data_IF_791196551186
#
_entry.id   IF_791196551186
#
_cell.length_a   1.000
_cell.length_b   1.000
_cell.length_c   1.000
_cell.angle_alpha   90.00
_cell.angle_beta   90.00
_cell.angle_gamma   90.00
#
_symmetry.space_group_name_H-M   'P 1'
#
loop_
_entity.id
_entity.type
_entity.pdbx_description
1 polymer ?
#
# COMPACT_ATOMS: atom_id res chain seq x y z
N UNK A 1 13.87 -25.50 3.23
CA UNK A 1 12.63 -24.75 3.58
C UNK A 1 11.41 -25.24 3.85
N UNK A 2 10.63 -25.66 4.89
CA UNK A 2 9.49 -25.87 4.98
C UNK A 2 8.82 -25.03 4.13
N UNK A 3 7.28 -25.50 3.31
CA UNK A 3 6.37 -25.09 2.54
C UNK A 3 6.15 -24.17 2.94
N UNK A 4 5.68 -24.23 4.31
CA UNK A 4 5.18 -23.77 5.34
C UNK A 4 5.65 -22.30 5.66
N UNK A 5 7.01 -21.95 5.76
CA UNK A 5 7.97 -20.85 6.10
C UNK A 5 7.82 -20.10 4.13
N UNK A 6 7.98 -20.75 3.36
CA UNK A 6 7.70 -19.83 1.94
C UNK A 6 7.06 -19.03 1.49
N UNK A 7 5.91 -19.73 2.35
CA UNK A 7 4.62 -18.60 2.29
C UNK A 7 4.48 -17.82 3.48
N UNK A 8 5.34 -17.64 4.72
CA UNK A 8 4.93 -16.77 5.80
C UNK A 8 5.36 -15.08 5.39
N UNK A 9 6.32 -15.29 5.00
CA UNK A 9 6.77 -13.47 4.61
C UNK A 9 6.08 -13.17 3.63
N UNK A 10 5.02 -14.06 2.57
CA UNK A 10 4.14 -13.03 1.87
C UNK A 10 2.96 -12.86 2.55
N UNK A 11 2.30 -13.65 3.24
CA UNK A 11 1.84 -13.59 4.25
C UNK A 11 1.66 -12.48 5.29
N UNK A 12 2.42 -12.15 5.79
CA UNK A 12 2.95 -11.10 7.16
C UNK A 12 3.04 -9.90 5.79
N UNK A 13 3.85 -9.96 4.96
CA UNK A 13 3.17 -8.93 4.12
C UNK A 13 2.40 -7.96 3.32
N UNK A 14 1.38 -9.34 2.91
CA UNK A 14 -0.07 -8.66 2.73
C UNK A 14 -0.83 -8.32 3.76
N UNK A 15 -0.56 -8.80 5.40
CA UNK A 15 -1.39 -7.88 6.28
C UNK A 15 -1.14 -6.68 6.62
N UNK A 16 0.58 -6.31 6.85
CA UNK A 16 0.85 -5.55 6.79
C UNK A 16 0.26 -4.05 5.56
N UNK A 17 0.42 -4.82 4.52
CA UNK A 17 -0.12 -3.81 3.32
C UNK A 17 -1.34 -3.74 3.84
N UNK A 18 -2.71 -4.49 4.18
CA UNK A 18 -3.73 -4.39 4.09
C UNK A 18 -3.92 -3.68 5.42
N UNK A 19 -3.63 -3.65 6.32
CA UNK A 19 -3.44 -2.91 7.36
C UNK A 19 -2.94 -1.52 7.06
N UNK A 20 -2.36 -0.95 6.58
CA UNK A 20 -1.84 0.16 5.92
C UNK A 20 -3.04 0.88 5.03
N UNK A 21 -3.24 0.04 3.85
CA UNK A 21 -4.16 0.81 3.08
C UNK A 21 -5.49 0.82 3.39
N UNK A 22 -6.13 -0.14 4.46
CA UNK A 22 -7.42 -0.27 5.41
C UNK A 22 -6.97 1.41 6.08
N UNK A 23 -6.08 1.47 6.92
CA UNK A 23 -6.22 2.75 7.48
C UNK A 23 -6.12 4.11 6.91
N UNK A 24 -5.64 4.24 5.76
CA UNK A 24 -5.41 5.51 4.89
C UNK A 24 -6.60 5.80 4.31
N UNK A 25 -7.04 4.26 3.84
CA UNK A 25 -8.43 4.28 3.24
C UNK A 25 -10.01 4.39 3.91
N UNK A 26 -9.83 4.08 5.03
CA UNK A 26 -10.59 4.76 6.41
C UNK A 26 -10.42 5.94 6.13
N UNK A 27 -9.48 6.65 6.41
CA UNK A 27 -8.92 7.84 6.48
C UNK A 27 -9.25 9.14 5.04
N UNK A 28 -9.20 8.55 4.07
CA UNK A 28 -9.68 9.33 2.99
C UNK A 28 -10.68 9.15 2.87
N UNK A 29 -11.71 7.98 2.74
CA UNK A 29 -12.93 7.87 2.88
C UNK A 29 -13.70 8.80 3.45
N UNK A 30 -13.61 8.53 5.10
CA UNK A 30 -14.91 9.29 5.77
C UNK A 30 -13.88 10.93 6.04
N UNK A 31 -12.69 10.91 6.69
CA UNK A 31 -12.52 11.83 7.39
C UNK A 31 -11.26 12.94 6.51
N UNK A 32 -11.24 12.98 5.08
CA UNK A 32 -10.40 13.32 4.87
C UNK A 32 -9.78 14.86 5.09
N UNK A 33 -10.55 15.64 5.40
CA UNK A 33 -10.44 17.12 6.16
C UNK A 33 -9.74 16.81 7.04
N UNK A 34 -9.69 15.73 8.02
CA UNK A 34 -8.96 15.56 9.16
C UNK A 34 -7.42 15.70 8.99
N UNK A 35 -7.37 14.61 7.78
CA UNK A 35 -5.58 14.29 7.80
C UNK A 35 -5.02 15.21 6.87
N UNK A 36 -5.98 16.35 6.35
CA UNK A 36 -4.98 17.38 5.34
C UNK A 36 -4.62 18.15 6.38
N UNK A 37 -5.62 18.58 7.06
CA UNK A 37 -5.13 19.38 8.27
C UNK A 37 -3.81 19.64 8.88
N UNK A 38 -3.92 17.40 9.54
CA UNK A 38 -3.11 16.96 10.05
C UNK A 38 -1.77 17.25 9.43
N UNK A 39 -1.29 16.96 8.22
CA UNK A 39 -0.55 16.82 7.71
C UNK A 39 0.25 18.37 7.13
N UNK A 40 -0.90 19.32 7.21
CA UNK A 40 -0.62 20.46 6.55
C UNK A 40 -0.46 20.91 5.18
N UNK A 41 -1.48 20.10 4.31
CA UNK A 41 -1.13 19.86 3.22
C UNK A 41 -1.93 21.14 1.95
N UNK A 42 -1.31 20.76 1.18
CA UNK A 42 -2.14 22.27 -0.06
C UNK A 42 -3.51 21.67 -0.27
N UNK A 43 -4.68 22.59 -0.63
CA UNK A 43 -6.38 22.42 -1.12
C UNK A 43 -6.32 21.33 -1.59
N UNK A 44 -6.72 20.00 -1.16
CA UNK A 44 -7.25 19.18 -2.56
C UNK A 44 -8.29 18.88 -2.44
N UNK A 45 -9.38 18.82 -3.85
CA UNK A 45 -10.85 18.74 -3.54
C UNK A 45 -11.14 17.27 -3.24
N UNK A 46 -12.02 17.18 -2.33
CA UNK A 46 -12.05 16.43 -1.09
C UNK A 46 -13.08 14.95 -1.94
N UNK A 47 -13.74 14.67 -2.85
CA UNK A 47 -14.18 14.29 -4.02
C UNK A 47 -13.24 13.20 -4.50
N UNK A 48 -11.84 13.69 -5.24
CA UNK A 48 -10.42 13.30 -5.11
C UNK A 48 -9.89 12.20 -4.03
N UNK A 49 -10.32 12.46 -2.91
CA UNK A 49 -9.97 11.68 -1.66
C UNK A 49 -10.60 10.66 -1.76
N UNK A 50 -11.92 11.03 -1.60
CA UNK A 50 -12.80 9.62 -1.15
C UNK A 50 -12.51 8.49 -1.99
N UNK A 51 -12.72 9.17 -3.31
CA UNK A 51 -12.96 8.28 -4.07
C UNK A 51 -11.71 7.15 -4.18
N UNK A 52 -10.59 7.83 -3.69
CA UNK A 52 -9.05 7.35 -3.70
C UNK A 52 -9.40 5.90 -2.63
N UNK A 53 -9.89 6.74 -1.36
CA UNK A 53 -10.17 6.02 -0.09
C UNK A 53 -10.86 4.76 -0.39
N UNK A 54 -12.15 4.66 -0.88
CA UNK A 54 -13.15 3.27 -1.26
C UNK A 54 -12.03 2.41 -2.12
N UNK A 55 -11.21 2.73 -3.00
CA UNK A 55 -10.10 1.83 -3.96
C UNK A 55 -9.34 1.33 -3.10
N UNK A 56 -8.35 1.76 -2.20
CA UNK A 56 -7.45 1.21 -1.28
C UNK A 56 -7.97 0.67 -0.03
N UNK A 57 -9.45 0.88 0.30
CA UNK A 57 -9.94 0.14 1.41
C UNK A 57 -10.01 -1.51 0.54
N UNK A 58 -10.87 -1.46 -0.66
CA UNK A 58 -11.08 -2.68 -1.08
C UNK A 58 -9.65 -3.68 -1.59
N UNK A 59 -8.66 -2.52 -1.64
CA UNK A 59 -7.05 -3.54 -2.06
C UNK A 59 -6.89 -4.22 -1.21
N UNK A 60 -7.17 -3.45 0.50
CA UNK A 60 -6.64 -3.79 1.84
C UNK A 60 -7.65 -5.54 2.12
N UNK A 61 -8.80 -5.56 1.85
CA UNK A 61 -9.82 -6.23 2.05
C UNK A 61 -9.15 -7.62 1.33
N UNK A 62 -8.95 -6.99 -0.37
CA UNK A 62 -7.77 -8.05 -1.10
C UNK A 62 -6.92 -9.14 -0.55
N UNK A 63 -6.47 -7.88 -0.06
CA UNK A 63 -5.02 -8.73 0.20
C UNK A 63 -4.94 -9.36 1.71
N UNK A 64 -6.13 -9.35 2.59
CA UNK A 64 -6.44 -10.03 3.41
C UNK A 64 -6.71 -11.31 3.25
N UNK A 65 -7.68 -11.63 2.10
CA UNK A 65 -8.40 -12.71 1.88
C UNK A 65 -7.20 -13.67 1.11
N UNK A 66 -6.59 -13.35 0.41
CA UNK A 66 -4.98 -13.95 -0.42
C UNK A 66 -3.97 -14.14 0.32
N UNK A 67 -3.87 -13.20 1.64
CA UNK A 67 -2.87 -13.97 3.06
C UNK A 67 -3.74 -14.92 3.62
N UNK A 68 -5.14 -15.15 3.34
CA UNK A 68 -5.87 -16.96 4.15
C UNK A 68 -5.17 -17.33 3.16
N UNK A 69 -5.42 -17.25 1.97
CA UNK A 69 -5.52 -18.29 1.02
C UNK A 69 -4.57 -17.88 -0.04
N UNK A 70 -3.26 -17.82 -0.54
CA UNK A 70 -2.35 -17.04 -1.44
C UNK A 70 -2.57 -18.54 -2.76
N UNK A 71 -3.12 -19.60 -2.40
CA UNK A 71 -2.99 -20.38 -3.47
C UNK A 71 -3.26 -20.12 -4.73
N UNK A 72 -2.45 -19.72 -6.27
CA UNK A 72 -3.10 -19.64 -7.35
C UNK A 72 -3.24 -17.75 -7.23
N UNK A 73 -3.34 -17.16 -6.58
CA UNK A 73 -3.11 -15.75 -6.42
C UNK A 73 -1.90 -14.80 -7.30
N UNK A 74 -1.44 -15.18 -7.69
CA UNK A 74 0.36 -14.56 -8.46
C UNK A 74 -0.24 -13.46 -9.11
N UNK A 75 -1.44 -13.80 -9.99
CA UNK A 75 -1.74 -12.28 -10.58
C UNK A 75 -1.68 -11.12 -9.63
N UNK A 76 -3.02 -11.67 -8.11
CA UNK A 76 -3.01 -10.73 -7.40
C UNK A 76 -2.12 -9.73 -6.48
N UNK A 77 -1.10 -10.78 -6.22
CA UNK A 77 0.37 -10.61 -5.63
C UNK A 77 1.06 -9.62 -6.68
N UNK A 78 1.58 -9.49 -7.72
CA UNK A 78 2.06 -9.12 -8.59
C UNK A 78 1.23 -8.08 -8.77
N UNK A 79 0.32 -7.21 -9.35
CA UNK A 79 -0.82 -6.07 -8.96
C UNK A 79 -0.56 -5.59 -7.54
N UNK A 80 -0.16 -5.59 -6.46
CA UNK A 80 -0.06 -5.63 -5.00
C UNK A 80 1.54 -4.98 -5.10
N UNK A 81 2.43 -5.67 -5.49
CA UNK A 81 3.25 -5.52 -5.91
C UNK A 81 3.93 -4.52 -6.83
N UNK A 82 3.07 -4.12 -7.78
CA UNK A 82 3.63 -3.24 -9.02
C UNK A 82 2.24 -1.72 -8.31
N UNK A 83 1.08 -1.82 -7.61
CA UNK A 83 0.85 -0.83 -7.21
C UNK A 83 1.78 -0.13 -6.09
N UNK A 84 2.47 -1.23 -5.29
CA UNK A 84 3.55 -0.10 -4.23
C UNK A 84 4.48 -0.05 -4.91
N UNK A 85 4.95 -0.11 -5.78
CA UNK A 85 6.58 0.19 -6.57
C UNK A 85 6.32 1.39 -7.23
N UNK A 86 4.50 1.60 -7.85
CA UNK A 86 4.57 2.71 -8.86
C UNK A 86 3.84 3.83 -7.71
N UNK A 87 3.40 3.49 -6.68
CA UNK A 87 3.01 4.66 -5.56
C UNK A 87 4.15 5.40 -4.99
N UNK A 88 5.15 4.25 -4.54
CA UNK A 88 6.45 4.66 -4.06
C UNK A 88 7.20 5.58 -5.02
N UNK A 89 6.84 5.23 -6.34
CA UNK A 89 7.74 5.84 -7.47
C UNK A 89 7.11 7.83 -7.26
N UNK A 90 5.99 7.60 -7.66
CA UNK A 90 5.07 8.60 -7.84
C UNK A 90 5.28 9.79 -6.98
N UNK A 91 5.26 8.83 -5.35
CA UNK A 91 5.13 9.91 -4.25
C UNK A 91 7.16 10.67 -4.58
N UNK A 92 7.97 9.93 -5.17
CA UNK A 92 9.64 10.06 -4.76
C UNK A 92 9.42 11.64 -5.79
N UNK A 93 9.15 10.89 -6.79
CA UNK A 93 8.37 12.26 -8.11
C UNK A 93 8.13 13.38 -7.44
N UNK A 94 7.27 13.39 -6.54
CA UNK A 94 6.32 14.54 -6.24
C UNK A 94 6.90 15.06 -5.20
N UNK A 95 8.06 14.39 -4.46
CA UNK A 95 9.06 15.36 -3.46
C UNK A 95 10.16 15.45 -4.16
N UNK A 96 10.49 15.11 -4.83
CA UNK A 96 11.57 15.48 -5.94
C UNK A 96 11.21 16.85 -6.45
N UNK A 97 10.40 16.86 -7.72
CA UNK A 97 9.63 18.08 -7.80
C UNK A 97 8.87 19.18 -7.22
N UNK A 98 8.81 19.11 -5.82
CA UNK A 98 8.36 20.00 -5.07
C UNK A 98 6.70 20.10 -5.07
N UNK A 99 6.16 19.28 -5.69
CA UNK A 99 4.62 19.57 -5.98
C UNK A 99 3.43 19.38 -4.47
N UNK A 100 4.13 18.76 -3.99
CA UNK A 100 3.26 18.78 -2.50
C UNK A 100 3.99 19.31 -1.65
N UNK A 101 3.25 20.16 -1.24
CA UNK A 101 3.72 20.93 0.09
C UNK A 101 2.72 20.52 1.20
N UNK A 102 3.54 19.94 2.49
CA UNK A 102 3.26 18.86 3.84
C UNK A 102 4.08 18.96 4.61
N UNK A 103 4.41 18.28 5.66
CA UNK A 103 4.92 17.94 6.60
C UNK A 103 6.19 16.86 6.17
N UNK A 104 7.18 17.40 6.15
CA UNK A 104 8.16 16.41 5.87
C UNK A 104 7.87 15.06 6.13
N UNK A 105 7.89 14.75 7.55
CA UNK A 105 7.68 13.18 7.81
C UNK A 105 6.36 12.81 7.13
N UNK A 106 5.73 13.31 6.79
CA UNK A 106 4.46 12.71 6.25
C UNK A 106 4.80 12.24 4.12
N UNK A 107 5.30 13.18 3.82
CA UNK A 107 5.73 13.39 3.01
C UNK A 107 6.68 11.71 2.46
N UNK A 108 7.62 11.37 3.47
CA UNK A 108 8.92 10.90 3.77
C UNK A 108 8.04 9.31 4.19
N UNK A 109 7.24 9.35 5.15
CA UNK A 109 6.67 7.79 5.27
C UNK A 109 6.04 7.37 4.17
N UNK A 110 4.91 8.17 3.43
CA UNK A 110 3.92 8.71 2.23
C UNK A 110 5.04 7.42 1.08
N UNK A 111 6.13 8.01 0.98
CA UNK A 111 7.04 7.83 -0.35
C UNK A 111 8.37 6.36 0.07
N UNK A 112 8.73 6.08 1.51
CA UNK A 112 9.15 4.71 1.51
C UNK A 112 8.78 3.50 2.06
N UNK A 113 7.63 3.69 2.98
CA UNK A 113 6.61 3.07 2.98
C UNK A 113 6.36 2.03 1.96
N UNK A 114 5.77 2.59 0.89
CA UNK A 114 4.94 1.91 -0.11
C UNK A 114 6.38 1.01 -1.38
N UNK A 115 7.49 1.74 -1.23
CA UNK A 115 8.85 0.71 -1.50
C UNK A 115 9.26 -0.55 -0.70
N UNK A 116 8.98 0.49 0.38
CA UNK A 116 9.80 -1.43 1.31
C UNK A 116 8.83 -2.30 0.87
N UNK A 117 7.41 -1.74 1.01
CA UNK A 117 6.35 -2.84 1.17
C UNK A 117 6.32 -3.17 -0.32
N UNK A 118 6.70 -2.88 -1.15
CA UNK A 118 7.46 -3.64 -3.03
C UNK A 118 8.43 -4.35 -2.80
N UNK A 119 9.16 -4.14 -2.36
CA UNK A 119 10.74 -4.86 -2.10
C UNK A 119 10.28 -6.58 -1.47
N UNK A 120 9.44 -6.16 -0.02
CA UNK A 120 8.66 -7.34 0.80
C UNK A 120 7.74 -8.52 -0.16
N UNK A 121 7.04 -7.48 -1.10
CA UNK A 121 6.33 -8.18 -1.81
C UNK A 121 6.86 -8.85 -2.79
N UNK A 122 7.66 -8.35 -3.70
CA UNK A 122 8.80 -9.33 -4.25
C UNK A 122 9.69 -10.32 -3.78
N UNK A 123 9.99 -9.80 -2.60
CA UNK A 123 10.64 -11.20 -1.86
C UNK A 123 9.63 -11.86 -1.34
N UNK A 124 8.77 -12.16 -1.00
CA UNK A 124 7.59 -12.68 -0.53
C UNK A 124 6.87 -13.80 -1.71
N UNK A 125 6.89 -12.68 -2.75
CA UNK A 125 6.14 -14.02 -4.08
C UNK A 125 7.23 -14.87 -4.54
N UNK A 126 9.05 -13.97 -4.37
CA UNK A 126 10.27 -14.97 -4.74
C UNK A 126 9.90 -16.30 -4.32
N UNK A 127 9.86 -16.07 -2.39
CA UNK A 127 9.87 -17.61 -1.67
C UNK A 127 8.59 -18.63 -1.84
N UNK A 128 6.94 -17.73 -2.30
CA UNK A 128 5.99 -18.33 -2.46
C UNK A 128 5.82 -18.58 -3.51
N UNK A 129 6.68 -18.53 -4.66
CA UNK A 129 6.62 -18.86 -6.21
C UNK A 129 5.55 -20.48 -6.46
N UNK A 130 6.16 -21.22 -5.95
CA UNK A 130 5.52 -22.46 -6.13
C UNK A 130 3.88 -22.58 -5.46
N UNK A 131 3.29 -21.61 -5.22
CA UNK A 131 1.86 -22.25 -4.33
C UNK A 131 1.79 -21.17 -5.42
N UNK A 132 1.83 -20.13 -5.79
CA UNK A 132 1.32 -19.01 -6.19
C UNK A 132 0.82 -18.83 -7.55
#
# INVERSE_FOLDING_TARGET
MDQNDNVKVLKVTLIIFAVIVLVYGFGFLFVPGLLLKLVGGNPVEFGWIRWSGGVIIALGIGALMVSSKPEKQGIFVTSMTLVTLFTGLGMLYSWIMQEFSAATWFIALSTCLPLALSGLLWWGRGQAKGIL
#
